data_IF_844104288391
#
_entry.id   IF_844104288391
#
_cell.length_a   1.000
_cell.length_b   1.000
_cell.length_c   1.000
_cell.angle_alpha   90.00
_cell.angle_beta   90.00
_cell.angle_gamma   90.00
#
_symmetry.space_group_name_H-M   'P 1'
#
loop_
_entity.id
_entity.type
_entity.pdbx_description
1 polymer ?
#
# COMPACT_ATOMS: atom_id res chain seq x y z
N UNK A 1 -13.58 -4.23 -7.42
CA UNK A 1 -13.00 -3.03 -7.59
C UNK A 1 -12.39 -2.96 -9.22
N UNK A 2 -13.04 -2.29 -10.03
CA UNK A 2 -12.51 -2.60 -11.11
C UNK A 2 -11.21 -1.54 -11.55
N UNK A 3 -10.12 -1.72 -11.16
CA UNK A 3 -8.75 -0.69 -11.27
C UNK A 3 -9.04 0.32 -12.36
N UNK A 4 -8.81 1.35 -12.62
CA UNK A 4 -8.26 1.81 -14.02
C UNK A 4 -7.23 1.45 -14.40
N UNK A 5 -7.49 2.10 -15.83
CA UNK A 5 -6.18 1.61 -16.51
C UNK A 5 -4.58 2.54 -16.07
N UNK A 6 -4.89 3.89 -15.52
CA UNK A 6 -3.82 4.88 -14.93
C UNK A 6 -3.10 4.14 -13.37
N UNK A 7 -4.78 3.61 -12.86
CA UNK A 7 -3.82 3.18 -11.15
C UNK A 7 -2.85 1.91 -11.86
N UNK A 8 -3.52 0.88 -13.04
CA UNK A 8 -2.06 0.04 -12.95
C UNK A 8 -0.86 0.74 -13.61
N UNK A 9 -1.04 1.71 -14.40
CA UNK A 9 0.14 1.99 -14.91
C UNK A 9 1.04 2.87 -13.88
N UNK A 10 0.47 3.03 -12.88
CA UNK A 10 1.35 3.60 -11.84
C UNK A 10 1.72 3.11 -11.00
N UNK A 11 1.06 1.99 -10.48
CA UNK A 11 1.68 0.49 -9.84
C UNK A 11 2.92 -0.09 -10.70
N UNK A 12 2.88 0.26 -12.03
CA UNK A 12 3.67 -0.39 -13.11
C UNK A 12 4.90 0.22 -13.21
N UNK A 13 4.37 1.65 -12.70
CA UNK A 13 6.39 2.67 -12.72
C UNK A 13 6.50 2.78 -11.41
N UNK A 14 5.52 2.93 -10.28
CA UNK A 14 6.50 2.81 -9.43
C UNK A 14 7.19 1.53 -9.05
N UNK A 15 6.79 0.41 -9.88
CA UNK A 15 7.55 -1.08 -9.64
C UNK A 15 8.66 -0.90 -9.99
N UNK A 16 8.62 -0.72 -11.32
CA UNK A 16 9.75 -0.52 -12.23
C UNK A 16 11.22 0.71 -11.76
N UNK A 17 10.96 1.48 -11.53
CA UNK A 17 11.95 2.54 -10.26
C UNK A 17 12.12 1.36 -9.01
N UNK A 18 11.50 1.06 -8.61
CA UNK A 18 11.57 0.95 -7.25
C UNK A 18 12.73 -0.52 -7.42
N UNK A 19 12.48 -1.30 -8.33
CA UNK A 19 13.31 -2.72 -8.82
C UNK A 19 14.50 -2.10 -9.05
N UNK A 20 14.92 -0.78 -10.18
CA UNK A 20 15.77 -0.28 -10.87
C UNK A 20 16.97 0.95 -9.48
N UNK A 21 16.16 0.80 -8.58
CA UNK A 21 16.91 1.79 -7.36
C UNK A 21 17.40 0.14 -6.67
N UNK A 22 19.12 0.89 -6.54
CA UNK A 22 20.11 0.03 -5.49
C UNK A 22 19.90 0.44 -3.94
N UNK A 23 19.28 1.37 -3.48
CA UNK A 23 18.98 1.38 -2.52
C UNK A 23 17.23 1.08 -1.39
N UNK A 24 16.82 0.98 -2.85
CA UNK A 24 15.28 0.12 -1.94
C UNK A 24 15.77 -1.58 -1.98
N UNK A 25 15.38 -1.53 -0.31
CA UNK A 25 15.62 -2.34 0.63
C UNK A 25 15.36 -3.85 0.14
N UNK A 26 14.23 -3.84 -0.25
CA UNK A 26 13.50 -5.18 -0.96
C UNK A 26 13.23 -5.47 -2.52
N UNK A 27 13.88 -5.12 -3.34
CA UNK A 27 14.10 -5.06 -4.56
C UNK A 27 14.03 -6.43 -5.00
N UNK A 28 14.71 -7.62 -4.66
CA UNK A 28 14.61 -8.63 -5.41
C UNK A 28 13.49 -9.45 -5.23
N UNK A 29 12.62 -9.23 -3.81
CA UNK A 29 11.75 -9.71 -3.58
C UNK A 29 10.64 -8.81 -4.42
N UNK A 30 10.59 -7.54 -4.84
CA UNK A 30 9.36 -6.69 -5.51
C UNK A 30 9.85 -7.27 -6.98
N UNK A 31 10.56 -7.71 -7.45
CA UNK A 31 11.25 -8.28 -8.83
C UNK A 31 11.01 -9.58 -9.12
N UNK A 32 11.25 -10.73 -8.43
CA UNK A 32 10.40 -12.23 -7.93
C UNK A 32 8.62 -12.56 -8.08
N UNK A 33 8.43 -10.92 -6.97
CA UNK A 33 6.76 -11.23 -6.99
C UNK A 33 6.27 -10.50 -7.94
N UNK A 34 6.85 -9.65 -9.05
CA UNK A 34 5.83 -8.31 -9.99
C UNK A 34 5.65 -7.96 -8.97
N UNK A 35 5.80 -7.08 -7.60
CA UNK A 35 5.21 -6.50 -6.75
C UNK A 35 5.63 -5.59 -5.42
N UNK A 36 5.01 -4.50 -5.45
CA UNK A 36 5.52 -3.01 -4.63
C UNK A 36 5.52 -3.81 -3.04
N UNK A 37 6.79 -3.97 -2.54
CA UNK A 37 6.72 -4.06 -0.89
C UNK A 37 5.53 -2.84 -0.23
N UNK A 38 4.71 -3.35 0.18
CA UNK A 38 4.12 -2.38 1.41
C UNK A 38 3.93 -2.89 2.51
N UNK A 39 4.75 -2.97 3.39
CA UNK A 39 5.61 -2.89 4.66
C UNK A 39 4.01 -3.35 6.10
N UNK A 40 3.22 -3.91 6.35
CA UNK A 40 2.37 -3.75 7.63
C UNK A 40 2.39 -4.34 8.22
N UNK A 41 3.55 -4.03 9.54
CA UNK A 41 3.58 -4.49 11.08
C UNK A 41 4.02 -5.86 11.34
N UNK A 42 4.16 -6.57 12.15
CA UNK A 42 4.63 -7.77 12.46
C UNK A 42 3.72 -8.74 11.70
N UNK A 43 4.79 -10.25 11.81
CA UNK A 43 4.39 -11.25 10.86
C UNK A 43 4.33 -11.43 9.77
N UNK A 44 5.43 -10.98 8.97
CA UNK A 44 5.78 -11.14 7.58
C UNK A 44 5.85 -9.48 6.49
N UNK A 45 5.54 -9.74 5.56
CA UNK A 45 5.36 -8.41 4.58
C UNK A 45 3.96 -8.59 3.09
N UNK A 46 3.50 -7.36 3.07
CA UNK A 46 2.65 -7.32 2.06
C UNK A 46 2.91 -7.01 1.03
N UNK A 47 2.46 -7.42 -0.06
CA UNK A 47 3.12 -6.81 -1.61
C UNK A 47 1.53 -6.40 -2.05
N UNK A 48 1.86 -5.45 -3.30
CA UNK A 48 0.95 -4.93 -4.30
C UNK A 48 0.89 -5.01 -5.18
N UNK A 49 0.64 -6.41 -6.02
CA UNK A 49 0.97 -5.98 -7.59
C UNK A 49 0.28 -5.19 -8.24
N UNK A 50 0.57 -4.93 -10.01
CA UNK A 50 -0.05 -3.98 -10.56
C UNK A 50 -1.44 -4.53 -11.09
N UNK A 51 -1.91 -5.30 -11.09
CA UNK A 51 -3.46 -5.59 -10.80
C UNK A 51 -4.23 -5.75 -9.75
N UNK A 52 -3.71 -4.99 -8.75
CA UNK A 52 -4.43 -4.73 -7.54
C UNK A 52 -4.38 -5.65 -6.31
N UNK A 53 -4.18 -6.92 -6.41
CA UNK A 53 -3.84 -8.10 -5.88
C UNK A 53 -2.97 -7.58 -4.91
N UNK A 54 -3.12 -8.18 -3.71
CA UNK A 54 -2.54 -8.17 -2.49
C UNK A 54 -1.51 -9.78 -2.34
N UNK A 55 -0.37 -9.38 -1.96
CA UNK A 55 0.41 -10.80 -1.80
C UNK A 55 0.99 -11.00 -0.48
N UNK A 56 0.67 -11.71 0.53
CA UNK A 56 1.12 -11.80 1.76
C UNK A 56 2.44 -12.44 1.59
N UNK A 57 3.51 -12.51 2.57
CA UNK A 57 4.43 -13.29 2.94
C UNK A 57 4.86 -13.72 3.79
N UNK A 58 5.48 -14.86 4.59
CA UNK A 58 5.35 -15.04 6.25
C UNK A 58 6.97 -14.25 6.37
N UNK A 59 7.38 -14.65 7.44
CA UNK A 59 8.62 -14.56 7.71
C UNK A 59 9.89 -14.93 6.71
N UNK A 60 9.69 -15.97 6.71
CA UNK A 60 10.22 -16.82 5.97
C UNK A 60 10.53 -16.35 4.42
N UNK A 61 10.06 -15.45 3.72
CA UNK A 61 9.14 -15.00 2.55
C UNK A 61 8.39 -16.12 1.71
N UNK A 62 7.83 -16.56 2.37
CA UNK A 62 6.48 -18.07 2.04
C UNK A 62 5.50 -17.32 1.27
N UNK A 63 4.92 -17.45 0.56
CA UNK A 63 3.31 -16.80 0.02
C UNK A 63 2.16 -17.26 1.07
N UNK A 64 1.69 -16.80 2.17
CA UNK A 64 0.25 -17.16 2.65
C UNK A 64 -0.49 -16.59 2.17
N UNK A 65 -1.74 -17.12 2.76
CA UNK A 65 -3.60 -16.74 2.05
C UNK A 65 -3.62 -15.12 2.86
N UNK A 66 -3.76 -14.98 1.78
CA UNK A 66 -4.49 -13.36 2.44
C UNK A 66 -5.91 -13.56 2.16
N UNK A 67 -6.59 -13.17 3.09
CA UNK A 67 -8.44 -13.31 3.51
C UNK A 67 -8.99 -12.18 3.82
N UNK A 68 -8.48 -10.81 4.00
CA UNK A 68 -9.04 -9.66 4.96
C UNK A 68 -9.22 -9.06 3.97
N UNK A 69 -9.74 -8.34 3.62
CA UNK A 69 -10.60 -7.50 2.87
C UNK A 69 -10.28 -6.04 3.87
N UNK A 70 -10.70 -5.75 4.79
CA UNK A 70 -10.32 -4.67 5.12
C UNK A 70 -8.88 -4.45 5.45
N UNK A 71 -7.94 -5.53 5.81
CA UNK A 71 -6.40 -5.05 5.52
C UNK A 71 -5.97 -4.83 4.38
N UNK A 72 -7.03 -4.85 2.87
CA UNK A 72 -6.51 -4.67 1.67
C UNK A 72 -6.75 -3.38 1.37
N UNK A 73 -7.90 -2.88 2.26
CA UNK A 73 -7.50 -1.21 2.12
C UNK A 73 -6.65 -0.41 2.68
N UNK A 74 -6.06 -0.86 4.50
CA UNK A 74 -4.83 -0.28 4.77
C UNK A 74 -4.05 -0.27 4.04
N UNK A 75 -3.68 -1.60 2.99
CA UNK A 75 -2.67 -1.43 2.20
C UNK A 75 -2.27 -0.25 1.13
N UNK A 76 -3.62 -0.02 0.56
CA UNK A 76 -3.65 0.70 -0.60
C UNK A 76 -3.40 2.70 0.38
N UNK A 77 -3.83 2.61 1.43
CA UNK A 77 -3.45 3.47 2.24
C UNK A 77 -1.23 3.63 2.14
N UNK A 78 -1.21 2.89 2.53
CA UNK A 78 0.25 2.66 2.53
C UNK A 78 0.93 2.71 1.93
N UNK A 79 0.42 2.40 0.81
CA UNK A 79 0.89 2.48 -0.77
C UNK A 79 0.94 4.00 -1.25
N UNK A 80 -0.16 4.66 -1.11
CA UNK A 80 -0.17 6.04 -1.52
C UNK A 80 0.93 6.85 -0.86
N UNK A 81 1.02 6.53 0.70
CA UNK A 81 1.72 7.14 1.33
C UNK A 81 2.92 6.82 1.10
N UNK A 82 3.58 5.80 1.41
CA UNK A 82 5.43 5.29 0.29
C UNK A 82 4.80 5.67 -0.98
N UNK A 83 4.21 6.11 -1.48
CA UNK A 83 4.75 6.14 -2.96
C UNK A 83 3.46 7.13 -3.39
N UNK A 84 3.68 8.40 -3.38
CA UNK A 84 2.25 9.31 -3.60
C UNK A 84 1.89 9.51 -5.07
N UNK A 85 2.57 9.09 -5.96
CA UNK A 85 1.65 8.40 -7.05
C UNK A 85 0.50 7.65 -7.30
N UNK A 86 0.32 6.88 -5.89
CA UNK A 86 -0.27 6.01 -5.94
C UNK A 86 -1.48 6.73 -4.87
N UNK A 87 -1.64 7.97 -4.96
CA UNK A 87 -2.85 8.58 -4.21
C UNK A 87 -4.44 8.09 -4.37
N UNK A 88 -4.18 8.02 -5.92
CA UNK A 88 -5.26 7.40 -6.57
C UNK A 88 -6.14 6.84 -6.76
N UNK A 89 -5.47 5.42 -5.94
CA UNK A 89 -5.83 4.19 -5.14
C UNK A 89 -7.03 4.57 -3.97
N UNK A 90 -6.58 5.85 -3.48
CA UNK A 90 -7.32 6.09 -2.50
C UNK A 90 -8.68 6.51 -2.87
N UNK A 91 -10.27 6.18 -2.01
CA UNK A 91 -11.17 6.73 -2.31
C UNK A 91 -11.11 7.95 -2.43
N UNK A 92 -12.17 8.73 -3.02
CA UNK A 92 -12.48 10.00 -2.64
C UNK A 92 -13.35 10.74 -1.20
N UNK A 93 -12.69 11.87 -0.77
CA UNK A 93 -13.16 11.79 0.60
C UNK A 93 -14.21 12.28 0.21
N UNK A 94 -15.41 12.15 0.94
CA UNK A 94 -16.40 13.17 0.28
C UNK A 94 -16.49 14.38 1.16
N UNK A 95 -17.14 15.07 0.14
CA UNK A 95 -16.74 16.53 0.24
C UNK A 95 -17.31 17.30 1.80
N UNK A 96 -18.37 16.48 2.17
CA UNK A 96 -18.99 17.18 3.65
C UNK A 96 -18.09 16.41 4.53
N UNK A 97 -17.53 15.54 4.20
CA UNK A 97 -16.76 14.14 5.40
C UNK A 97 -16.14 15.37 6.90
N UNK A 98 -16.55 14.89 7.79
CA UNK A 98 -16.03 16.06 8.91
C UNK A 98 -14.64 15.65 9.20
N UNK A 99 -13.54 16.68 9.36
CA UNK A 99 -12.35 16.34 9.58
C UNK A 99 -12.73 15.90 10.96
N UNK A 100 -11.78 14.42 11.43
CA UNK A 100 -11.77 14.04 12.21
C UNK A 100 -10.96 14.64 13.33
N UNK A 101 -11.41 14.47 14.21
CA UNK A 101 -10.50 15.56 15.58
C UNK A 101 -8.80 14.81 16.29
N UNK A 102 -8.84 13.95 15.67
CA UNK A 102 -7.71 12.95 16.03
C UNK A 102 -6.27 12.69 15.28
N UNK A 103 -7.24 12.76 13.69
CA UNK A 103 -6.23 13.00 12.56
C UNK A 103 -6.18 14.04 11.97
N UNK A 104 -7.11 15.04 12.36
CA UNK A 104 -7.22 16.05 11.40
C UNK A 104 -8.01 16.43 9.70
N UNK A 105 -8.51 14.89 9.67
CA UNK A 105 -8.60 14.27 8.28
C UNK A 105 -7.90 13.99 7.55
N UNK A 106 -6.96 14.12 8.35
CA UNK A 106 -5.73 13.36 7.40
C UNK A 106 -5.40 12.07 7.15
N UNK A 107 -5.85 11.29 8.48
CA UNK A 107 -6.23 9.75 8.29
C UNK A 107 -4.24 9.27 8.74
N UNK A 108 -3.87 10.04 9.43
CA UNK A 108 -2.99 9.71 10.14
C UNK A 108 -2.84 10.21 11.62
N UNK A 109 -2.34 9.76 12.41
CA UNK A 109 -2.24 10.11 14.06
C UNK A 109 -1.25 11.44 13.85
N UNK A 110 -0.93 12.43 14.11
CA UNK A 110 0.11 13.10 14.41
C UNK A 110 1.04 12.79 15.05
N UNK A 111 1.16 12.31 16.31
CA UNK A 111 1.62 11.64 17.56
C UNK A 111 2.17 10.28 17.32
N UNK A 112 1.86 9.58 16.04
CA UNK A 112 2.25 8.23 16.04
C UNK A 112 2.38 8.37 14.18
N UNK A 113 3.30 8.33 13.29
CA UNK A 113 3.64 8.82 11.90
C UNK A 113 3.06 7.40 11.04
N UNK A 114 3.37 6.44 11.99
CA UNK A 114 3.00 4.82 11.95
C UNK A 114 1.93 4.66 11.79
N UNK A 115 0.82 5.44 12.69
CA UNK A 115 -0.48 4.61 12.94
C UNK A 115 -1.58 5.26 12.25
N UNK A 116 -2.34 4.70 11.70
CA UNK A 116 -3.43 5.16 10.51
C UNK A 116 -5.09 5.19 11.33
N UNK A 117 -5.41 5.94 11.05
CA UNK A 117 -7.30 6.32 11.52
C UNK A 117 -7.95 5.39 10.35
N UNK A 118 -8.51 4.49 10.61
CA UNK A 118 -9.39 3.59 9.55
C UNK A 118 -10.80 3.36 10.20
N UNK A 119 -11.02 4.14 11.07
CA UNK A 119 -12.81 3.90 11.34
C UNK A 119 -13.23 5.04 10.53
#
# INVERSE_FOLDING_TARGET
MNWSESARSALETCLAQYIKDPSSQFRELAAEHHALPIVLGIGGMSLLAPDGRVIALDDSNKRTSWSDPEWTFLIYIRAAKKFPALSMLLPERPRDAPACSDCGGTGWFPKLPSALCGT
#
